data_IF_894757737382
#
_entry.id   IF_894757737382
#
_cell.length_a   1.000
_cell.length_b   1.000
_cell.length_c   1.000
_cell.angle_alpha   90.00
_cell.angle_beta   90.00
_cell.angle_gamma   90.00
#
_symmetry.space_group_name_H-M   'P 1'
#
loop_
_entity.id
_entity.type
_entity.pdbx_description
1 polymer ?
#
# COMPACT_ATOMS: atom_id res chain seq x y z
N UNK A 1 17.52 -19.92 4.26
CA UNK A 1 16.55 -19.66 4.44
C UNK A 1 15.17 -20.30 3.68
N UNK A 2 14.26 -20.77 5.20
CA UNK A 2 13.27 -21.35 3.92
C UNK A 2 11.91 -20.83 3.75
N UNK A 3 12.25 -21.21 1.74
CA UNK A 3 10.97 -20.86 1.64
C UNK A 3 9.51 -21.23 2.14
N UNK A 4 8.53 -19.97 2.19
CA UNK A 4 7.43 -20.07 2.58
C UNK A 4 6.55 -20.46 1.56
N UNK A 5 6.32 -20.81 0.26
CA UNK A 5 6.28 -20.91 -0.79
C UNK A 5 6.44 -19.81 -1.86
N UNK A 6 5.70 -20.19 -3.18
CA UNK A 6 5.55 -19.28 -4.33
C UNK A 6 4.43 -18.55 -4.18
N UNK A 7 4.27 -17.04 -4.82
CA UNK A 7 2.63 -16.20 -5.02
C UNK A 7 3.24 -15.95 -6.40
N UNK A 8 2.56 -17.07 -7.59
CA UNK A 8 3.36 -16.74 -9.20
C UNK A 8 4.75 -16.83 -8.85
N UNK A 9 5.54 -16.11 -9.68
CA UNK A 9 7.01 -15.44 -10.11
C UNK A 9 7.90 -15.29 -9.06
N UNK A 10 6.76 -15.12 -7.70
CA UNK A 10 7.70 -14.21 -6.96
C UNK A 10 7.85 -15.28 -5.66
N UNK A 11 9.08 -15.46 -5.49
CA UNK A 11 9.38 -16.73 -3.91
C UNK A 11 9.45 -15.61 -2.54
N UNK A 12 8.22 -16.19 -1.78
CA UNK A 12 8.04 -15.96 -0.31
C UNK A 12 9.13 -15.95 0.64
N UNK A 13 9.59 -15.15 1.14
CA UNK A 13 11.05 -15.30 2.11
C UNK A 13 10.12 -15.11 3.66
N UNK A 14 8.77 -13.93 4.10
CA UNK A 14 8.35 -13.55 5.20
C UNK A 14 7.25 -13.04 5.08
N UNK A 15 6.32 -13.45 6.24
CA UNK A 15 5.37 -12.39 6.59
C UNK A 15 5.18 -11.71 7.03
N UNK A 16 5.70 -10.22 6.91
CA UNK A 16 5.61 -9.24 7.72
C UNK A 16 4.67 -8.28 7.96
N UNK A 17 3.16 -8.58 7.24
CA UNK A 17 2.51 -8.24 8.23
C UNK A 17 0.83 -8.75 7.79
N UNK A 18 -0.26 -9.13 8.96
CA UNK A 18 -1.79 -9.37 8.58
C UNK A 18 -2.43 -8.17 9.51
N UNK A 19 -3.72 -7.91 8.44
CA UNK A 19 -5.09 -7.57 8.28
C UNK A 19 -5.84 -8.09 8.61
N UNK A 20 -7.09 -7.22 8.81
CA UNK A 20 -8.46 -8.16 8.69
C UNK A 20 -8.69 -8.86 7.34
N UNK A 21 -8.45 -8.09 5.99
CA UNK A 21 -8.81 -8.92 4.66
C UNK A 21 -7.67 -9.75 3.66
N UNK A 22 -6.20 -8.58 4.09
CA UNK A 22 -5.11 -9.45 3.70
C UNK A 22 -4.24 -9.61 3.92
N UNK A 23 -3.13 -10.10 4.10
CA UNK A 23 -2.05 -10.53 4.68
C UNK A 23 -0.59 -9.52 3.44
N UNK A 24 0.21 -9.26 4.22
CA UNK A 24 1.91 -8.86 3.42
C UNK A 24 2.74 -9.76 3.86
N UNK A 25 3.46 -9.93 2.43
CA UNK A 25 4.65 -10.91 2.44
C UNK A 25 6.17 -9.88 2.20
N UNK A 26 6.75 -10.27 2.38
CA UNK A 26 8.12 -10.33 1.94
C UNK A 26 8.61 -10.90 0.82
N UNK A 27 8.72 -10.42 0.11
CA UNK A 27 9.02 -11.49 -1.24
C UNK A 27 10.32 -11.00 -2.28
N UNK A 28 10.75 -11.89 -3.53
CA UNK A 28 12.14 -11.49 -3.84
C UNK A 28 11.51 -12.01 -5.46
N UNK A 29 11.83 -11.22 -6.74
CA UNK A 29 11.86 -11.47 -7.90
C UNK A 29 12.54 -12.31 -8.06
N UNK A 30 12.58 -13.30 -9.38
CA UNK A 30 13.29 -13.57 -9.77
C UNK A 30 13.65 -13.54 -11.25
N UNK A 31 14.16 -12.06 -11.66
CA UNK A 31 14.51 -11.54 -12.86
C UNK A 31 15.31 -12.74 -14.05
N UNK A 32 15.38 -11.96 -15.00
CA UNK A 32 16.00 -12.66 -16.22
C UNK A 32 17.44 -11.89 -16.01
N UNK A 33 18.72 -13.39 -16.04
CA UNK A 33 19.83 -12.76 -15.35
C UNK A 33 19.71 -13.45 -14.06
N UNK A 34 19.46 -13.45 -13.12
CA UNK A 34 19.60 -13.57 -11.42
C UNK A 34 19.37 -12.36 -10.51
N UNK A 35 18.94 -11.28 -11.20
CA UNK A 35 18.70 -10.15 -10.73
C UNK A 35 17.92 -10.10 -9.56
N UNK A 36 17.68 -10.48 -8.41
CA UNK A 36 17.00 -10.28 -7.37
C UNK A 36 16.82 -9.39 -7.10
N UNK A 37 15.11 -8.45 -6.83
CA UNK A 37 14.57 -7.75 -5.99
C UNK A 37 13.80 -8.20 -5.04
N UNK A 38 14.25 -7.16 -4.02
CA UNK A 38 13.09 -7.16 -2.97
C UNK A 38 11.52 -6.73 -3.12
N UNK A 39 9.96 -7.28 -3.30
CA UNK A 39 8.94 -6.81 -3.00
C UNK A 39 8.26 -6.88 -1.83
N UNK A 40 7.00 -6.31 -2.02
CA UNK A 40 6.05 -6.42 -0.98
C UNK A 40 4.87 -7.34 -1.72
N UNK A 41 4.66 -8.09 -1.41
CA UNK A 41 2.83 -8.54 -1.98
C UNK A 41 1.77 -8.77 -0.92
N UNK A 42 0.91 -8.12 -1.51
CA UNK A 42 -0.59 -7.87 -0.08
C UNK A 42 -1.21 -9.17 -1.24
N UNK A 43 -1.82 -9.66 -0.35
CA UNK A 43 -2.63 -11.07 -0.59
C UNK A 43 -4.13 -10.58 -0.06
N UNK A 44 -4.83 -11.62 -0.35
CA UNK A 44 -6.14 -11.44 0.15
C UNK A 44 -6.37 -12.57 0.74
N UNK A 45 -6.84 -12.74 1.91
CA UNK A 45 -6.78 -13.86 2.93
C UNK A 45 -7.63 -14.84 2.31
N UNK A 46 -7.22 -16.37 2.79
CA UNK A 46 -7.85 -17.47 1.96
C UNK A 46 -9.49 -17.29 2.51
N UNK A 47 -9.79 -17.21 4.00
CA UNK A 47 -10.87 -16.96 4.38
C UNK A 47 -11.88 -16.02 3.08
N UNK A 48 -11.47 -14.93 1.90
CA UNK A 48 -11.98 -13.90 1.99
C UNK A 48 -11.88 -14.47 0.11
N UNK A 49 -11.39 -15.52 -0.32
CA UNK A 49 -11.18 -15.94 -1.29
C UNK A 49 -12.17 -15.75 -2.18
N UNK A 50 -12.84 -16.14 -1.95
CA UNK A 50 -14.16 -16.34 -2.57
C UNK A 50 -15.59 -15.19 -2.56
N UNK A 51 -14.98 -14.04 -1.84
CA UNK A 51 -16.11 -12.75 -1.43
C UNK A 51 -15.79 -11.90 -3.50
N UNK A 52 -16.85 -11.51 -4.07
CA UNK A 52 -16.76 -10.61 -5.02
C UNK A 52 -17.00 -9.35 -4.57
N UNK A 53 -17.23 -8.97 -3.75
CA UNK A 53 -16.84 -7.34 -3.23
C UNK A 53 -15.58 -7.30 -2.64
N UNK A 54 -14.73 -7.90 -2.33
CA UNK A 54 -13.57 -7.80 -1.69
C UNK A 54 -12.54 -8.05 -2.96
N UNK A 55 -12.98 -9.04 -3.67
CA UNK A 55 -12.42 -9.06 -5.13
C UNK A 55 -12.47 -7.27 -6.13
N UNK A 56 -13.12 -7.14 -6.22
CA UNK A 56 -13.65 -5.77 -6.59
C UNK A 56 -12.64 -4.73 -6.41
N UNK A 57 -12.93 -4.67 -5.02
CA UNK A 57 -12.37 -3.58 -4.18
C UNK A 57 -11.11 -3.37 -4.19
N UNK A 58 -10.37 -4.83 -4.61
CA UNK A 58 -8.40 -4.94 -4.46
C UNK A 58 -8.61 -4.63 -6.12
N UNK A 59 -8.78 -5.17 -6.87
CA UNK A 59 -8.96 -4.67 -8.20
C UNK A 59 -8.82 -2.97 -8.67
N UNK A 60 -10.34 -2.33 -7.83
CA UNK A 60 -10.05 -1.17 -8.22
C UNK A 60 -8.78 -0.41 -7.60
N UNK A 61 -8.11 -0.65 -6.08
CA UNK A 61 -7.14 -0.34 -5.53
C UNK A 61 -5.77 -0.39 -6.61
N UNK A 62 -5.88 -1.76 -7.24
CA UNK A 62 -4.59 -1.91 -8.82
C UNK A 62 -4.75 -1.23 -9.57
N UNK A 63 -5.87 -1.19 -10.05
CA UNK A 63 -6.23 -0.45 -11.24
C UNK A 63 -5.64 0.92 -10.78
N UNK A 64 -6.25 1.96 -9.50
CA UNK A 64 -6.09 2.85 -9.77
C UNK A 64 -4.89 3.43 -9.04
N UNK A 65 -3.43 1.89 -8.77
CA UNK A 65 -2.40 2.53 -8.03
C UNK A 65 -1.31 2.11 -8.98
N UNK A 66 -1.40 1.23 -10.02
CA UNK A 66 -0.50 0.58 -11.01
C UNK A 66 0.04 1.83 -11.91
N UNK A 67 -0.77 2.52 -12.46
CA UNK A 67 0.07 4.11 -12.73
C UNK A 67 0.96 4.67 -12.24
N UNK A 68 0.79 5.17 -10.67
CA UNK A 68 1.12 5.89 -10.00
C UNK A 68 2.70 5.70 -9.76
N UNK A 69 3.64 6.89 -9.87
CA UNK A 69 5.15 6.98 -9.85
C UNK A 69 5.66 8.33 -9.18
N UNK A 70 5.66 8.25 -7.86
CA UNK A 70 5.98 9.34 -7.32
C UNK A 70 7.11 9.07 -6.23
N UNK A 71 8.03 9.74 -5.93
CA UNK A 71 9.14 9.51 -4.59
C UNK A 71 8.34 9.17 -2.96
N UNK A 72 7.12 9.88 -3.09
CA UNK A 72 6.58 9.67 -2.11
C UNK A 72 5.34 8.57 -1.62
N UNK A 73 5.16 7.76 -3.30
CA UNK A 73 3.78 6.52 -3.28
C UNK A 73 4.45 5.87 -3.04
N UNK A 74 4.05 4.82 -2.48
CA UNK A 74 4.57 3.41 -2.51
C UNK A 74 4.48 2.72 -3.82
N UNK A 75 5.37 2.26 -5.25
CA UNK A 75 5.41 2.08 -6.42
C UNK A 75 4.15 0.39 -6.03
N UNK A 76 3.14 0.17 -7.56
CA UNK A 76 2.71 -0.63 -7.38
C UNK A 76 3.50 -1.23 -9.12
N UNK A 77 3.92 -2.49 -8.75
CA UNK A 77 4.54 -3.27 -9.94
C UNK A 77 4.06 -4.01 -11.24
N UNK A 78 2.79 -4.62 -9.85
CA UNK A 78 2.11 -5.73 -10.91
C UNK A 78 0.88 -6.27 -10.22
N UNK A 79 -0.21 -6.99 -10.65
CA UNK A 79 -1.45 -7.32 -10.23
C UNK A 79 -1.96 -8.54 -10.47
N UNK A 80 -2.83 -9.47 -9.95
CA UNK A 80 -3.25 -10.74 -10.30
C UNK A 80 -3.80 -11.82 -9.50
N UNK A 81 -4.50 -12.78 -9.80
CA UNK A 81 -5.09 -13.41 -8.91
C UNK A 81 -4.04 -15.05 -9.10
N UNK A 82 -4.16 -16.03 -8.05
CA UNK A 82 -3.54 -17.25 -7.78
C UNK A 82 -4.32 -18.72 -7.02
N UNK A 83 -5.17 -19.05 -7.07
CA UNK A 83 -5.74 -20.01 -6.50
C UNK A 83 -7.11 -19.44 -6.04
N UNK A 84 -7.58 -18.88 -6.57
CA UNK A 84 -8.82 -17.81 -5.83
C UNK A 84 -8.27 -16.65 -5.22
N UNK A 85 -7.01 -16.51 -4.72
CA UNK A 85 -6.59 -15.27 -4.17
C UNK A 85 -5.87 -14.38 -4.92
N UNK A 86 -6.89 -12.60 -4.95
CA UNK A 86 -5.36 -11.75 -5.26
C UNK A 86 -4.91 -11.17 -4.74
N UNK A 87 -3.61 -11.10 -5.59
CA UNK A 87 -2.38 -10.37 -4.93
C UNK A 87 -1.94 -9.21 -5.61
N UNK A 88 -1.35 -8.15 -4.92
CA UNK A 88 -0.83 -6.74 -5.41
C UNK A 88 1.33 -6.58 -5.34
N UNK A 89 1.04 -6.72 -5.83
CA UNK A 89 2.98 -6.36 -5.95
C UNK A 89 3.54 -5.45 -5.78
N UNK A 90 4.19 -4.51 -5.28
CA UNK A 90 4.87 -3.08 -5.03
C UNK A 90 6.06 -3.37 -4.28
N UNK A 91 6.34 -2.03 -4.25
CA UNK A 91 7.70 -1.66 -3.73
C UNK A 91 7.43 -2.07 -2.33
N UNK A 92 8.66 -2.78 -2.05
CA UNK A 92 9.45 -3.40 -0.77
C UNK A 92 10.02 -2.06 0.28
N UNK A 93 9.68 -1.48 0.95
CA UNK A 93 10.31 -0.24 2.16
C UNK A 93 11.54 -1.00 3.04
N UNK A 94 11.98 -1.28 3.38
CA UNK A 94 12.98 -1.33 4.13
C UNK A 94 12.96 -0.51 5.27
N UNK A 95 11.96 -0.11 5.90
CA UNK A 95 11.35 0.71 7.40
C UNK A 95 10.59 -0.11 8.31
N UNK A 96 10.04 1.31 8.81
CA UNK A 96 8.95 0.80 9.88
C UNK A 96 7.53 2.21 9.16
N UNK A 97 6.54 2.00 9.52
CA UNK A 97 5.48 2.89 9.42
C UNK A 97 5.42 4.11 10.76
N UNK A 98 4.88 5.22 10.81
CA UNK A 98 4.68 5.96 11.56
C UNK A 98 4.52 5.85 12.97
N UNK A 99 3.38 5.07 12.76
CA UNK A 99 2.96 4.57 14.19
C UNK A 99 3.33 3.67 14.85
N UNK A 100 4.40 2.37 14.06
CA UNK A 100 4.95 1.89 14.95
C UNK A 100 6.85 2.83 15.62
N UNK A 101 6.76 3.89 14.55
CA UNK A 101 8.31 4.64 14.96
C UNK A 101 7.90 5.21 16.19
N UNK A 102 6.75 6.18 16.00
CA UNK A 102 6.52 6.63 17.14
C UNK A 102 5.95 6.09 18.56
N UNK A 103 5.78 4.30 18.28
CA UNK A 103 5.53 3.47 19.61
C UNK A 103 7.08 3.14 19.91
N UNK A 104 7.85 2.99 19.62
CA UNK A 104 9.28 3.12 19.88
C UNK A 104 9.78 4.18 20.68
N UNK A 105 9.27 5.11 19.76
CA UNK A 105 9.89 6.45 20.64
C UNK A 105 9.61 7.01 21.63
N UNK A 106 8.23 6.47 21.97
CA UNK A 106 7.57 6.35 23.29
C UNK A 106 8.12 5.57 24.39
N UNK A 107 8.06 4.27 24.25
CA UNK A 107 9.19 3.48 25.21
C UNK A 107 10.29 3.53 25.55
N UNK A 108 11.35 4.06 24.23
CA UNK A 108 12.55 4.43 24.61
C UNK A 108 12.77 6.29 25.87
N UNK A 109 11.38 6.43 26.11
CA UNK A 109 11.08 7.54 26.66
C UNK A 109 11.95 8.88 25.60
N UNK A 110 12.14 9.19 24.33
CA UNK A 110 12.82 10.06 23.73
C UNK A 110 11.60 10.94 23.19
N UNK A 111 11.61 11.82 22.85
CA UNK A 111 11.23 12.50 22.18
C UNK A 111 11.26 12.86 20.65
N UNK A 112 10.30 12.94 19.51
CA UNK A 112 10.42 13.18 18.20
C UNK A 112 10.91 14.65 18.39
N UNK A 113 11.75 14.62 17.19
CA UNK A 113 12.29 16.10 16.87
C UNK A 113 10.96 16.85 16.14
N UNK A 114 10.43 17.99 16.44
CA UNK A 114 9.24 18.71 15.51
C UNK A 114 10.10 18.77 14.26
N UNK A 115 11.34 18.89 13.43
CA UNK A 115 11.82 19.18 12.48
C UNK A 115 11.62 17.89 11.87
N UNK A 116 11.49 16.51 12.35
CA UNK A 116 11.42 14.94 11.69
C UNK A 116 9.74 15.27 11.44
N UNK A 117 9.24 15.43 12.52
CA UNK A 117 7.56 15.46 11.80
C UNK A 117 7.27 16.50 11.37
N UNK A 118 7.69 17.46 10.64
CA UNK A 118 7.52 18.28 9.89
C UNK A 118 8.33 17.51 8.85
N UNK A 119 8.90 17.21 8.29
CA UNK A 119 9.72 16.49 7.34
C UNK A 119 8.58 15.46 6.63
N UNK A 120 8.64 14.34 8.03
CA UNK A 120 7.32 13.74 7.32
C UNK A 120 6.13 14.22 6.89
N UNK A 121 5.54 15.04 7.53
CA UNK A 121 4.01 15.55 6.87
C UNK A 121 4.35 16.21 5.92
N UNK A 122 5.63 17.08 5.28
CA UNK A 122 5.69 17.64 4.20
C UNK A 122 5.80 16.44 2.61
N UNK A 123 6.38 15.00 3.28
CA UNK A 123 6.41 14.21 2.00
C UNK A 123 5.42 13.32 1.93
N UNK A 124 4.85 13.30 2.84
CA UNK A 124 3.39 12.47 2.90
C UNK A 124 2.53 13.91 2.54
N UNK A 125 2.32 15.12 2.50
CA UNK A 125 1.61 15.71 1.62
C UNK A 125 1.97 16.03 0.09
N UNK A 126 3.81 16.18 0.27
CA UNK A 126 3.81 15.94 -1.59
C UNK A 126 3.23 14.45 -2.50
N UNK A 127 3.21 13.58 -1.26
CA UNK A 127 2.69 12.32 -2.16
C UNK A 127 1.36 12.13 -2.80
N UNK A 128 0.79 12.88 -1.53
CA UNK A 128 -1.10 13.44 -1.84
C UNK A 128 -1.60 14.22 -2.76
N UNK A 129 -0.87 15.47 -2.84
CA UNK A 129 -0.67 16.54 -3.37
C UNK A 129 -0.51 15.65 -5.06
N UNK A 130 0.67 14.56 -5.65
CA UNK A 130 0.97 14.50 -6.92
C UNK A 130 -0.52 13.32 -6.92
N UNK A 131 -1.34 12.71 -6.03
CA UNK A 131 -2.26 11.56 -6.02
C UNK A 131 -3.04 11.70 -6.50
N UNK A 132 -3.52 13.35 -6.00
CA UNK A 132 -4.82 14.23 -6.35
C UNK A 132 -5.37 15.26 -7.46
N UNK A 133 -4.13 15.16 -8.28
CA UNK A 133 -3.51 16.08 -9.29
C UNK A 133 -3.11 14.60 -10.51
N UNK A 134 -3.35 13.63 -10.55
CA UNK A 134 -3.32 12.49 -10.55
C UNK A 134 -4.04 12.56 -12.29
N UNK A 135 -3.59 12.22 -13.44
CA UNK A 135 -4.60 12.19 -14.34
C UNK A 135 -4.03 10.83 -15.34
N UNK A 136 -5.13 10.28 -15.64
CA UNK A 136 -4.98 8.96 -16.25
C UNK A 136 -4.14 9.19 -18.07
N UNK A 137 -3.06 7.77 -17.72
CA UNK A 137 -1.76 8.34 -18.86
C UNK A 137 -2.05 7.85 -20.00
N UNK A 138 -3.47 7.57 -20.38
CA UNK A 138 -3.54 7.30 -21.72
C UNK A 138 -4.70 8.43 -22.38
N UNK A 139 -5.76 8.54 -21.53
CA UNK A 139 -6.82 9.89 -21.47
C UNK A 139 -6.40 11.12 -21.30
N UNK A 140 -5.63 11.26 -20.69
CA UNK A 140 -5.24 12.80 -20.06
C UNK A 140 -6.38 13.25 -19.27
N UNK A 141 -7.13 12.36 -18.62
CA UNK A 141 -8.22 12.52 -17.92
C UNK A 141 -7.90 12.86 -16.44
N UNK A 142 -8.13 13.71 -15.66
CA UNK A 142 -8.65 13.79 -14.12
C UNK A 142 -8.77 12.22 -13.74
N UNK A 143 -8.42 11.87 -12.77
CA UNK A 143 -8.86 10.77 -12.30
C UNK A 143 -9.50 10.77 -10.49
N UNK A 144 -9.41 11.74 -10.42
CA UNK A 144 -9.49 12.28 -9.36
C UNK A 144 -9.72 11.41 -7.65
N UNK A 145 -7.85 10.95 -7.68
CA UNK A 145 -8.03 9.44 -6.66
C UNK A 145 -8.13 10.53 -5.09
N UNK A 146 -8.16 9.82 -4.51
CA UNK A 146 -8.63 10.27 -2.49
C UNK A 146 -7.81 8.86 -1.98
N UNK A 147 -6.65 9.11 -1.76
CA UNK A 147 -6.21 7.90 -0.96
C UNK A 147 -7.47 7.58 0.43
N UNK A 148 -8.41 8.21 1.26
CA UNK A 148 -9.16 7.98 2.22
C UNK A 148 -8.99 7.52 3.03
N UNK A 149 -8.07 6.70 3.30
CA UNK A 149 -7.56 5.97 4.77
C UNK A 149 -6.01 6.05 5.04
N UNK A 150 -5.52 7.61 4.87
CA UNK A 150 -3.98 8.31 5.20
C UNK A 150 -4.22 8.00 6.53
N UNK A 151 -3.27 7.45 7.23
CA UNK A 151 -3.19 7.11 9.03
C UNK A 151 -1.25 6.76 8.98
N UNK A 152 -1.07 7.29 10.05
CA UNK A 152 0.21 6.53 10.67
C UNK A 152 0.26 5.16 10.23
N UNK A 153 -0.10 4.24 10.52
CA UNK A 153 -0.31 3.06 9.56
C UNK A 153 0.39 3.31 8.18
N UNK A 154 -0.34 3.43 7.57
CA UNK A 154 0.11 4.01 5.59
C UNK A 154 0.79 4.80 5.41
N UNK A 155 2.03 5.49 6.52
CA UNK A 155 3.13 6.12 5.72
C UNK A 155 4.24 5.94 6.40
N UNK A 156 5.19 5.12 5.53
CA UNK A 156 6.03 3.79 5.92
C UNK A 156 7.55 5.05 5.68
N UNK A 157 8.81 4.93 6.84
CA UNK A 157 9.64 5.58 7.11
C UNK A 157 10.61 4.31 6.43
N UNK A 158 11.24 4.52 5.40
CA UNK A 158 12.47 4.02 5.16
C UNK A 158 13.95 4.20 5.98
N UNK A 159 15.05 3.21 5.77
CA UNK A 159 16.04 3.11 6.43
C UNK A 159 16.92 4.22 5.63
N UNK A 160 16.89 4.51 4.40
CA UNK A 160 17.53 6.03 4.01
C UNK A 160 16.83 7.34 4.36
N UNK A 161 15.84 7.39 5.09
CA UNK A 161 14.92 8.42 5.22
C UNK A 161 14.00 8.82 4.51
N UNK A 162 13.83 8.22 3.04
CA UNK A 162 12.80 7.95 2.58
C UNK A 162 11.52 7.85 3.17
N UNK A 163 10.01 8.57 2.52
CA UNK A 163 8.53 8.79 3.25
C UNK A 163 8.26 8.29 2.12
N UNK A 164 7.16 7.14 2.30
CA UNK A 164 6.57 6.58 1.50
C UNK A 164 4.94 6.24 1.75
N UNK A 165 3.76 6.38 1.11
CA UNK A 165 2.42 6.11 1.65
C UNK A 165 2.00 5.20 0.66
N UNK A 166 1.48 3.98 1.40
CA UNK A 166 1.28 3.11 1.41
C UNK A 166 -0.57 2.43 1.48
N UNK A 167 -0.77 1.65 0.37
CA UNK A 167 -2.49 1.40 1.06
C UNK A 167 -3.53 2.01 0.78
N UNK A 168 -3.71 2.48 -1.04
CA UNK A 168 -4.90 3.36 -1.22
C UNK A 168 -6.07 2.81 -0.14
N UNK A 169 -7.03 3.81 0.48
CA UNK A 169 -8.60 2.82 0.62
C UNK A 169 -9.42 3.15 -0.44
N UNK A 170 -9.14 3.05 -1.53
CA UNK A 170 -9.79 3.17 -2.81
C UNK A 170 -11.11 1.95 -3.06
N UNK A 171 -11.03 0.65 -1.80
CA UNK A 171 -11.92 -0.38 -1.26
C UNK A 171 -13.62 1.11 -0.81
N UNK A 172 -13.35 2.11 -0.29
CA UNK A 172 -13.71 3.58 -0.12
C UNK A 172 -14.80 3.99 -1.30
N UNK A 173 -14.14 3.86 -2.22
CA UNK A 173 -14.04 4.81 -3.57
C UNK A 173 -16.00 4.62 -4.26
N UNK A 174 -16.11 5.88 -4.60
CA UNK A 174 -18.20 6.24 -4.74
C UNK A 174 -18.65 4.80 -6.06
N UNK A 175 -18.24 3.88 -6.28
CA UNK A 175 -18.24 2.91 -7.38
C UNK A 175 -19.51 1.83 -5.98
N UNK A 176 -19.65 2.72 -4.69
CA UNK A 176 -20.98 2.09 -3.89
C UNK A 176 -22.12 3.13 -4.31
N UNK A 177 -22.32 3.85 -5.08
CA UNK A 177 -23.57 4.62 -5.37
C UNK A 177 -24.39 3.91 -4.80
N UNK A 178 -24.47 2.55 -4.87
CA UNK A 178 -26.22 2.74 -4.38
C UNK A 178 -26.50 2.32 -2.76
N UNK A 179 -25.55 2.92 -1.45
CA UNK A 179 -26.04 2.84 -0.58
C UNK A 179 -24.97 4.00 0.58
N UNK A 180 -25.13 5.23 0.03
CA UNK A 180 -24.97 5.92 1.33
C UNK A 180 -26.33 7.13 1.36
N UNK A 181 -26.92 6.92 2.20
CA UNK A 181 -28.02 7.69 3.07
C UNK A 181 -26.98 9.01 3.42
N UNK A 182 -27.71 10.34 3.00
CA UNK A 182 -27.38 11.86 3.61
C UNK A 182 -26.75 11.70 5.22
N UNK A 183 -25.31 11.92 5.09
CA UNK A 183 -24.97 12.41 6.60
C UNK A 183 -24.33 11.80 7.17
N UNK A 184 -23.18 11.05 6.70
CA UNK A 184 -21.98 10.03 7.76
C UNK A 184 -20.57 10.37 7.15
N UNK A 185 -20.50 11.26 8.27
CA UNK A 185 -18.99 11.39 7.85
C UNK A 185 -17.89 10.32 8.40
N UNK A 186 -17.01 9.87 6.82
CA UNK A 186 -16.60 8.40 7.37
C UNK A 186 -15.06 8.75 7.72
N UNK A 187 -14.43 9.48 8.63
CA UNK A 187 -12.94 9.74 8.96
C UNK A 187 -12.77 8.98 10.20
N UNK A 188 -11.33 8.50 9.90
CA UNK A 188 -10.67 8.12 11.62
C UNK A 188 -10.31 9.35 12.49
#
# INVERSE_FOLDING_TARGET
MSSLGKIASYRILERIAEGGMAEVFLAMSQGVGKVNKFVAIKRVLQRHAGNPELRQMFNDEAMATIQLRHSNVATVYDFGEEQGQCYLVMEFVDGKNVARFRQEIFQKRSQLPIQFALYIAREAAAGLSYIHQFKDLQTGRPMNLIHRDLSPHNILIGREGDIKIIDFGVAKSDFSESKTSYGTIKGK
#
